data_IF_772585285519
#
_entry.id   IF_772585285519
#
_cell.length_a   1.000
_cell.length_b   1.000
_cell.length_c   1.000
_cell.angle_alpha   90.00
_cell.angle_beta   90.00
_cell.angle_gamma   90.00
#
_symmetry.space_group_name_H-M   'P 1'
#
loop_
_entity.id
_entity.type
_entity.pdbx_description
1 polymer ?
#
# COMPACT_ATOMS: atom_id res chain seq x y z
N UNK A 1 13.01 -38.69 37.59
CA UNK A 1 11.55 -37.45 37.21
C UNK A 1 11.11 -36.78 37.97
N UNK A 2 11.43 -35.54 37.55
CA UNK A 2 10.68 -34.09 38.49
C UNK A 2 9.26 -33.90 38.47
N UNK A 3 8.42 -33.92 39.41
CA UNK A 3 7.08 -33.55 39.57
C UNK A 3 7.05 -32.52 40.07
N UNK A 4 6.14 -31.90 39.06
CA UNK A 4 5.96 -30.40 38.91
C UNK A 4 4.80 -30.09 39.91
N UNK A 5 4.03 -29.97 41.51
CA UNK A 5 3.10 -29.96 41.78
C UNK A 5 2.86 -28.17 41.61
N UNK A 6 1.21 -28.49 41.50
CA UNK A 6 0.38 -26.89 41.25
C UNK A 6 -0.52 -27.10 41.43
N UNK A 7 -1.59 -25.72 41.90
CA UNK A 7 -2.86 -25.89 42.31
C UNK A 7 -3.84 -25.40 41.03
N UNK A 8 -5.07 -25.74 41.25
CA UNK A 8 -5.40 -25.42 40.15
C UNK A 8 -5.64 -24.29 39.83
N UNK A 9 -5.77 -23.52 40.83
CA UNK A 9 -6.15 -22.37 41.12
C UNK A 9 -4.63 -21.65 39.81
N UNK A 10 -3.25 -21.87 40.09
CA UNK A 10 -1.86 -21.36 39.53
C UNK A 10 -2.39 -21.90 37.99
N UNK A 11 -2.75 -23.51 37.94
CA UNK A 11 -3.25 -24.28 36.48
C UNK A 11 -3.83 -23.36 35.46
N UNK A 12 -4.81 -22.69 36.49
CA UNK A 12 -5.97 -22.11 35.50
C UNK A 12 -5.40 -20.36 35.13
N UNK A 13 -4.61 -19.98 36.29
CA UNK A 13 -3.88 -18.48 35.51
C UNK A 13 -2.97 -18.98 34.43
N UNK A 14 -2.01 -19.87 34.59
CA UNK A 14 -1.24 -20.16 33.55
C UNK A 14 -1.77 -20.44 31.96
N UNK A 15 -2.84 -21.42 32.13
CA UNK A 15 -4.08 -21.09 30.82
C UNK A 15 -4.38 -20.26 30.27
N UNK A 16 -4.73 -19.12 31.16
CA UNK A 16 -5.61 -18.10 30.80
C UNK A 16 -4.57 -17.04 30.68
N UNK A 17 -3.20 -16.70 31.07
CA UNK A 17 -2.12 -16.09 30.70
C UNK A 17 -1.89 -16.58 29.42
N UNK A 18 -1.53 -17.56 29.01
CA UNK A 18 -1.53 -18.40 27.49
C UNK A 18 -2.19 -18.16 26.82
N UNK A 19 -3.46 -18.09 27.35
CA UNK A 19 -4.60 -18.08 26.09
C UNK A 19 -4.96 -16.59 25.86
N UNK A 20 -4.76 -15.68 26.62
CA UNK A 20 -4.57 -13.98 26.42
C UNK A 20 -3.61 -14.24 25.36
N UNK A 21 -2.13 -14.74 25.61
CA UNK A 21 -1.04 -14.13 25.11
C UNK A 21 -1.03 -15.10 23.37
N UNK A 22 -2.12 -16.05 23.37
CA UNK A 22 -2.58 -16.63 21.94
C UNK A 22 -3.73 -15.53 21.28
N UNK A 23 -4.73 -15.42 21.95
CA UNK A 23 -5.56 -14.14 21.40
C UNK A 23 -4.61 -12.53 21.51
N UNK A 24 -3.95 -12.27 22.45
CA UNK A 24 -3.80 -11.14 21.80
C UNK A 24 -2.14 -10.94 21.64
N UNK A 25 -1.75 -11.57 21.18
CA UNK A 25 -0.37 -12.30 19.77
C UNK A 25 -1.16 -11.56 18.76
N UNK A 26 -0.11 -10.25 18.39
CA UNK A 26 -0.36 -10.07 16.98
C UNK A 26 -0.57 -11.58 15.90
N UNK A 27 -1.42 -11.73 15.30
CA UNK A 27 -1.47 -12.36 14.43
C UNK A 27 -0.09 -12.38 13.33
N UNK A 28 0.83 -13.43 13.41
CA UNK A 28 1.86 -13.08 12.29
C UNK A 28 1.80 -12.79 10.97
N UNK A 29 2.41 -11.62 11.04
CA UNK A 29 2.07 -11.26 9.55
C UNK A 29 1.90 -12.60 8.37
N UNK A 30 0.94 -12.91 7.40
CA UNK A 30 1.54 -13.73 6.50
C UNK A 30 2.33 -13.19 5.43
N UNK A 31 3.17 -13.92 4.67
CA UNK A 31 3.88 -13.34 3.52
C UNK A 31 2.88 -12.29 2.25
N UNK A 32 1.67 -12.66 2.41
CA UNK A 32 0.44 -11.98 1.62
C UNK A 32 0.20 -10.84 1.71
N UNK A 33 0.09 -10.29 3.55
CA UNK A 33 -0.29 -8.89 4.08
C UNK A 33 0.94 -8.13 4.46
N UNK A 34 2.49 -8.24 3.74
CA UNK A 34 3.19 -7.55 4.36
C UNK A 34 2.91 -6.29 4.28
N UNK A 35 2.77 -5.73 2.94
CA UNK A 35 2.68 -4.74 2.59
C UNK A 35 1.08 -3.75 2.64
N UNK A 36 0.07 -4.48 2.73
CA UNK A 36 -1.67 -4.29 3.09
C UNK A 36 -1.94 -2.66 3.69
N UNK A 37 -0.75 -2.57 4.77
CA UNK A 37 -1.11 -1.28 5.82
C UNK A 37 -0.57 -0.23 5.23
N UNK A 38 0.40 -0.19 4.40
CA UNK A 38 1.43 0.71 3.56
C UNK A 38 0.90 0.82 2.05
N UNK A 39 0.36 -0.32 1.77
CA UNK A 39 0.22 0.03 0.27
C UNK A 39 -0.27 1.18 -0.73
N UNK A 40 0.29 1.54 -1.64
CA UNK A 40 -0.56 2.73 -2.53
C UNK A 40 -1.75 2.29 -3.04
N UNK A 41 -2.11 2.93 -2.96
CA UNK A 41 -3.97 2.87 -3.71
C UNK A 41 -4.57 4.30 -4.52
N UNK A 42 -5.31 3.70 -4.62
CA UNK A 42 -5.99 5.43 -5.62
C UNK A 42 -6.61 6.50 -4.76
N UNK A 43 -6.96 6.40 -3.46
CA UNK A 43 -6.96 7.46 -2.25
C UNK A 43 -5.66 8.08 -2.24
N UNK A 44 -4.42 7.62 -2.41
CA UNK A 44 -3.54 8.35 -2.18
C UNK A 44 -3.45 9.53 -3.90
N UNK A 45 -3.57 8.86 -4.51
CA UNK A 45 -3.78 9.71 -5.50
C UNK A 45 -4.81 10.80 -5.88
N UNK A 46 -6.03 10.38 -5.53
CA UNK A 46 -7.32 11.43 -5.69
C UNK A 46 -6.85 12.76 -4.44
N UNK A 47 -6.55 12.10 -3.44
CA UNK A 47 -6.08 13.12 -2.37
C UNK A 47 -5.09 14.10 -2.95
N UNK A 48 -4.02 13.47 -3.77
CA UNK A 48 -3.08 14.93 -4.45
C UNK A 48 -4.01 15.14 -5.56
N UNK A 49 -4.56 14.62 -6.42
CA UNK A 49 -5.33 15.48 -7.68
C UNK A 49 -6.42 16.28 -6.79
N UNK A 50 -6.85 16.58 -6.22
CA UNK A 50 -8.19 17.06 -5.77
C UNK A 50 -7.68 18.70 -5.22
N UNK A 51 -6.33 18.76 -4.78
CA UNK A 51 -5.50 20.08 -4.29
C UNK A 51 -5.43 21.26 -5.29
N UNK A 52 -5.59 20.64 -6.85
CA UNK A 52 -5.16 21.54 -7.75
C UNK A 52 -6.73 21.74 -8.58
N UNK A 53 -6.82 22.97 -8.45
CA UNK A 53 -8.70 23.30 -9.08
C UNK A 53 -8.72 23.05 -10.95
N UNK A 54 -7.11 23.18 -11.15
CA UNK A 54 -7.63 22.10 -12.68
C UNK A 54 -7.75 21.03 -13.17
N UNK A 55 -7.60 20.36 -12.20
CA UNK A 55 -8.12 18.50 -12.05
C UNK A 55 -9.28 18.59 -12.53
N UNK A 56 -10.06 19.31 -11.77
CA UNK A 56 -11.36 18.96 -12.17
C UNK A 56 -12.23 19.02 -13.54
N UNK A 57 -11.81 19.46 -13.66
CA UNK A 57 -11.51 19.70 -15.48
C UNK A 57 -11.68 18.34 -16.48
N UNK A 58 -10.52 17.38 -15.53
CA UNK A 58 -10.12 16.37 -16.24
C UNK A 58 -11.11 15.33 -15.76
N UNK A 59 -11.93 15.30 -15.02
CA UNK A 59 -13.18 14.64 -14.15
C UNK A 59 -13.80 13.88 -15.49
N UNK A 60 -13.83 12.36 -15.71
CA UNK A 60 -14.23 11.67 -16.31
C UNK A 60 -16.08 11.78 -15.82
N UNK A 61 -17.39 11.11 -16.99
CA UNK A 61 -18.15 10.62 -15.97
C UNK A 61 -18.11 9.75 -14.91
N UNK A 62 -18.94 10.21 -13.55
CA UNK A 62 -18.94 9.81 -12.51
C UNK A 62 -18.00 10.24 -11.34
N UNK A 63 -17.56 11.03 -11.59
CA UNK A 63 -16.12 10.81 -10.69
C UNK A 63 -14.90 10.28 -10.57
N UNK A 64 -14.96 9.34 -11.77
CA UNK A 64 -13.78 8.59 -12.16
C UNK A 64 -12.31 9.38 -12.63
N UNK A 65 -11.39 9.08 -12.61
CA UNK A 65 -10.30 9.53 -13.07
C UNK A 65 -8.83 10.39 -12.42
N UNK A 66 -9.53 10.83 -11.52
CA UNK A 66 -8.40 11.18 -10.18
C UNK A 66 -7.94 10.36 -9.39
N UNK A 67 -8.62 8.71 -9.33
CA UNK A 67 -7.70 7.73 -8.42
C UNK A 67 -6.07 7.21 -9.34
N UNK A 68 -5.91 7.87 -10.02
CA UNK A 68 -4.94 7.25 -10.58
C UNK A 68 -3.73 9.05 -11.42
N UNK A 69 -2.44 8.44 -11.05
CA UNK A 69 -1.62 9.40 -12.04
C UNK A 69 -1.99 10.08 -13.14
N UNK A 70 -2.11 11.23 -13.43
CA UNK A 70 -2.76 12.10 -14.68
C UNK A 70 -1.17 12.20 -15.84
N UNK A 71 -2.15 11.26 -16.65
CA UNK A 71 -1.27 11.61 -18.10
C UNK A 71 -1.83 12.97 -18.65
N UNK A 72 -0.77 13.09 -19.55
CA UNK A 72 -1.05 14.33 -20.27
C UNK A 72 -2.23 14.12 -21.90
N UNK A 73 -1.51 12.67 -22.09
CA UNK A 73 -2.50 12.44 -23.33
C UNK A 73 -3.94 11.61 -22.41
N UNK A 74 -4.64 11.73 -23.50
CA UNK A 74 -5.96 10.74 -23.30
C UNK A 74 -6.03 9.22 -23.64
N UNK A 75 -6.53 8.76 -22.76
CA UNK A 75 -6.68 7.24 -23.10
C UNK A 75 -8.27 6.28 -23.07
N UNK A 76 -7.86 5.45 -24.03
CA UNK A 76 -9.56 4.93 -24.22
C UNK A 76 -9.40 3.92 -23.31
N UNK A 77 -10.59 3.90 -22.22
CA UNK A 77 -10.98 2.79 -20.86
C UNK A 77 -12.46 1.93 -20.92
N UNK A 78 -12.72 2.15 -22.30
CA UNK A 78 -14.04 1.51 -22.60
C UNK A 78 -14.67 2.73 -23.80
N UNK A 79 -15.93 1.97 -24.49
CA UNK A 79 -16.81 2.52 -25.29
C UNK A 79 -16.81 3.85 -25.22
N UNK A 80 -16.66 4.91 -25.24
CA UNK A 80 -16.55 6.47 -25.80
C UNK A 80 -15.89 6.78 -24.33
N UNK A 81 -15.44 5.91 -23.42
CA UNK A 81 -14.36 6.91 -22.26
C UNK A 81 -13.25 7.31 -22.57
N UNK A 82 -12.97 8.43 -22.50
CA UNK A 82 -11.46 8.50 -22.54
C UNK A 82 -11.36 9.66 -21.01
N UNK A 83 -9.80 8.92 -20.68
CA UNK A 83 -9.45 9.42 -19.12
C UNK A 83 -7.89 9.64 -19.64
N UNK A 84 -7.22 10.89 -19.04
CA UNK A 84 -5.72 11.12 -18.35
C UNK A 84 -5.16 10.31 -17.37
N UNK A 85 -5.37 8.94 -17.95
CA UNK A 85 -4.50 8.50 -17.24
C UNK A 85 -4.01 6.70 -17.67
N UNK A 86 -3.44 6.19 -17.54
CA UNK A 86 -2.72 4.44 -18.11
C UNK A 86 -2.38 4.19 -17.32
N UNK A 87 -1.20 4.08 -16.25
CA UNK A 87 -0.72 3.72 -15.32
C UNK A 87 -1.68 3.36 -14.02
N UNK A 88 -1.86 2.31 -13.46
CA UNK A 88 -2.98 1.96 -11.96
C UNK A 88 -1.93 2.10 -11.03
N UNK A 89 -2.69 1.89 -9.66
CA UNK A 89 -2.30 2.39 -8.39
C UNK A 89 -1.83 0.70 -8.50
N UNK A 90 -2.58 -0.32 -8.86
CA UNK A 90 -2.06 -1.84 -8.56
C UNK A 90 -0.54 -1.94 -9.36
N UNK A 91 -0.48 -1.62 -10.36
CA UNK A 91 0.43 -1.40 -10.94
C UNK A 91 1.95 -0.63 -10.48
N UNK A 92 1.46 0.77 -9.86
CA UNK A 92 2.61 0.90 -8.92
C UNK A 92 3.01 0.50 -7.52
N UNK A 93 1.60 -0.06 -7.16
CA UNK A 93 2.04 -0.68 -5.85
C UNK A 93 3.16 -2.31 -6.04
N UNK A 94 3.19 -3.08 -7.38
CA UNK A 94 3.27 -4.40 -7.72
C UNK A 94 5.23 -3.41 -8.05
N UNK A 95 5.27 -2.29 -8.79
CA UNK A 95 6.70 -1.82 -8.97
C UNK A 95 6.98 -1.50 -7.78
N UNK A 96 6.76 -0.66 -7.25
CA UNK A 96 7.46 -0.37 -5.69
C UNK A 96 7.99 -1.42 -4.88
N UNK A 97 6.77 -2.87 -4.35
CA UNK A 97 7.02 -3.74 -3.77
C UNK A 97 8.24 -4.67 -4.30
N UNK A 98 8.57 -4.93 -6.04
CA UNK A 98 9.44 -5.25 -6.38
C UNK A 98 10.38 -4.56 -6.03
N UNK A 99 10.97 -3.42 -6.29
CA UNK A 99 12.15 -2.85 -6.02
C UNK A 99 12.14 -3.16 -4.47
N UNK A 100 11.73 -2.90 -3.58
CA UNK A 100 11.60 -3.40 -2.29
C UNK A 100 12.29 -4.94 -1.71
N UNK A 101 11.79 -5.71 -2.52
CA UNK A 101 11.94 -7.14 -2.42
C UNK A 101 13.49 -7.21 -2.70
N UNK A 102 13.84 -6.40 -3.96
CA UNK A 102 15.15 -6.60 -4.29
C UNK A 102 16.31 -5.75 -3.81
N UNK A 103 15.87 -5.15 -2.63
CA UNK A 103 16.77 -4.69 -1.58
C UNK A 103 16.95 -6.01 -0.53
N UNK A 104 16.30 -6.83 -0.44
CA UNK A 104 16.68 -8.02 -0.02
C UNK A 104 16.79 -9.24 -0.73
N UNK A 105 17.47 -9.18 -2.06
CA UNK A 105 17.95 -9.90 -2.54
C UNK A 105 16.68 -10.68 -3.46
N UNK A 106 15.45 -10.74 -2.92
CA UNK A 106 14.67 -11.83 -3.21
C UNK A 106 13.71 -11.27 -4.08
N UNK A 107 12.41 -11.99 -4.95
CA UNK A 107 11.52 -11.50 -6.40
C UNK A 107 10.37 -12.20 -5.43
N UNK A 108 9.58 -12.64 -4.51
CA UNK A 108 8.83 -13.11 -4.02
C UNK A 108 8.44 -12.82 -2.44
N UNK A 109 7.33 -12.37 -1.76
CA UNK A 109 6.92 -12.30 -0.47
C UNK A 109 7.33 -13.46 0.03
N UNK A 110 7.33 -14.80 -0.17
CA UNK A 110 7.18 -15.87 0.37
C UNK A 110 8.36 -16.24 0.81
N UNK A 111 9.34 -15.67 -0.31
CA UNK A 111 11.12 -15.62 0.30
C UNK A 111 12.01 -14.84 1.55
N UNK A 112 10.97 -13.93 1.67
CA UNK A 112 11.39 -13.14 3.22
C UNK A 112 11.02 -13.66 3.91
N UNK A 113 12.11 -13.45 4.97
CA UNK A 113 11.86 -14.09 7.21
C UNK A 113 11.21 -13.41 7.05
N UNK A 114 10.12 -13.74 8.06
CA UNK A 114 9.05 -13.18 8.84
C UNK A 114 9.98 -11.81 9.75
N UNK A 115 10.93 -12.22 10.34
CA UNK A 115 12.19 -10.81 10.65
C UNK A 115 12.33 -9.82 10.00
N UNK A 116 11.99 -9.87 8.61
CA UNK A 116 12.59 -8.94 7.57
C UNK A 116 11.38 -8.13 7.10
N UNK A 117 9.97 -8.51 7.46
CA UNK A 117 8.78 -7.88 7.50
C UNK A 117 8.77 -6.88 7.70
N UNK A 118 8.75 -6.39 9.03
CA UNK A 118 8.79 -5.05 9.42
C UNK A 118 9.62 -4.10 8.25
N UNK A 119 10.72 -4.32 8.24
CA UNK A 119 11.91 -3.29 7.45
C UNK A 119 11.22 -3.80 5.91
N UNK A 120 10.77 -4.29 5.31
CA UNK A 120 10.39 -4.59 4.02
C UNK A 120 9.55 -3.69 4.09
N UNK A 121 8.28 -3.28 5.00
CA UNK A 121 7.36 -2.68 5.07
C UNK A 121 7.47 -1.13 5.11
N UNK A 122 8.60 -0.85 5.94
CA UNK A 122 8.79 0.33 5.98
C UNK A 122 9.78 0.98 4.58
N UNK A 123 10.02 0.25 4.39
CA UNK A 123 11.52 0.15 2.98
C UNK A 123 10.21 0.86 1.83
N UNK A 124 9.30 -0.15 2.15
CA UNK A 124 8.17 0.31 0.94
C UNK A 124 7.25 1.60 1.02
N UNK A 125 7.47 1.62 2.28
CA UNK A 125 6.56 3.08 2.79
C UNK A 125 7.53 4.54 2.38
N UNK A 126 8.62 4.65 2.72
CA UNK A 126 9.42 5.44 1.86
C UNK A 126 9.80 5.40 0.46
N UNK A 127 9.70 4.46 0.14
CA UNK A 127 9.79 4.62 -1.53
C UNK A 127 8.45 4.89 -1.91
N UNK A 128 7.02 4.36 -1.30
CA UNK A 128 5.97 5.18 -1.82
C UNK A 128 5.60 6.88 -1.50
N UNK A 129 6.03 7.07 -0.16
CA UNK A 129 6.05 8.69 0.08
C UNK A 129 6.94 9.67 -0.66
N UNK A 130 8.23 8.69 -1.55
CA UNK A 130 9.01 9.80 -2.00
C UNK A 130 8.45 10.15 -3.73
N UNK A 131 7.87 8.61 -3.97
CA UNK A 131 6.97 8.38 -5.32
C UNK A 131 5.76 9.61 -5.42
N UNK A 132 4.96 9.75 -4.39
CA UNK A 132 3.94 10.51 -3.94
C UNK A 132 4.32 11.74 -4.07
N UNK A 133 5.53 12.12 -3.37
CA UNK A 133 5.80 13.49 -3.45
C UNK A 133 6.28 14.09 -4.38
N UNK A 134 6.84 13.08 -5.06
CA UNK A 134 7.64 13.43 -6.83
C UNK A 134 6.28 13.31 -8.19
N UNK A 135 5.31 12.91 -7.83
CA UNK A 135 4.29 12.95 -8.56
C UNK A 135 3.64 13.84 -7.96
N UNK A 136 3.60 14.95 -6.67
CA UNK A 136 3.17 15.96 -6.46
C UNK A 136 3.53 17.32 -6.88
N UNK A 137 5.21 17.63 -6.95
CA UNK A 137 5.87 18.23 -7.69
C UNK A 137 5.51 18.17 -9.22
N UNK A 138 5.36 17.21 -9.99
CA UNK A 138 5.30 17.67 -11.19
C UNK A 138 3.52 17.45 -11.39
N UNK A 139 2.79 17.17 -10.76
CA UNK A 139 1.00 18.11 -10.71
C UNK A 139 0.85 19.67 -10.44
N UNK A 140 2.33 19.87 -9.55
CA UNK A 140 2.39 21.21 -8.98
C UNK A 140 2.89 22.42 -10.50
N UNK A 141 2.96 21.63 -11.59
CA UNK A 141 3.76 22.14 -12.74
C UNK A 141 2.91 22.34 -13.73
N UNK A 142 2.14 21.77 -13.83
CA UNK A 142 1.17 21.60 -14.75
C UNK A 142 -0.61 22.17 -15.12
N UNK A 143 -1.03 22.38 -15.60
CA UNK A 143 -1.97 23.54 -16.32
C UNK A 143 -2.93 22.83 -16.95
N UNK A 144 -4.31 23.27 -17.65
CA UNK A 144 -5.35 22.60 -18.40
C UNK A 144 -4.77 22.24 -19.47
N UNK A 145 -3.98 23.50 -19.80
CA UNK A 145 -3.91 23.94 -21.16
C UNK A 145 -2.64 22.46 -22.01
N UNK A 146 -1.65 21.86 -20.49
CA UNK A 146 -0.88 20.73 -20.46
C UNK A 146 -1.74 19.45 -21.11
N UNK A 147 -3.10 19.46 -21.12
CA UNK A 147 -3.68 18.06 -21.36
C UNK A 147 -4.63 18.43 -22.13
N UNK A 148 -4.41 19.14 -23.29
CA UNK A 148 -5.14 19.47 -24.44
C UNK A 148 -4.60 18.22 -25.40
#
# INVERSE_FOLDING_TARGET
>A
MEQITLTKEELKEIIAKEVRNAINGKKPISSGSIFNKVRISHNDFDEINKKFAYTERLRGADNLGLGHPLSLKKYQHGIGCYENYKAYASEIHDHIRKLTLSAFGVTLNSDLKESEYDEASRMYDMLKNFYLYRYQKRIETLSIEDFE
#
